data_IF_061369762277
#
_entry.id   IF_061369762277
#
_cell.length_a   1.000
_cell.length_b   1.000
_cell.length_c   1.000
_cell.angle_alpha   90.00
_cell.angle_beta   90.00
_cell.angle_gamma   90.00
#
_symmetry.space_group_name_H-M   'P 1'
#
loop_
_entity.id
_entity.type
_entity.pdbx_description
1 polymer ?
#
# COMPACT_ATOMS: atom_id res chain seq x y z
N UNK A 1 57.95 -67.03 -30.98
CA UNK A 1 57.45 -65.48 -30.71
C UNK A 1 56.52 -64.99 -31.87
N UNK A 2 55.37 -65.11 -31.41
CA UNK A 2 54.40 -63.95 -32.18
C UNK A 2 53.18 -64.85 -31.03
N UNK A 3 52.15 -63.54 -30.82
CA UNK A 3 51.31 -62.99 -29.32
C UNK A 3 50.11 -63.90 -30.10
N UNK A 4 49.84 -64.22 -28.94
CA UNK A 4 48.44 -64.85 -28.41
C UNK A 4 46.93 -63.83 -28.44
N UNK A 5 46.10 -64.32 -29.38
CA UNK A 5 44.92 -62.84 -29.26
C UNK A 5 44.04 -63.06 -28.28
N UNK A 6 42.92 -62.36 -27.88
CA UNK A 6 41.82 -62.22 -26.57
C UNK A 6 42.06 -62.28 -25.08
N UNK A 7 41.80 -60.59 -24.56
CA UNK A 7 40.21 -60.81 -24.97
C UNK A 7 39.80 -59.45 -24.17
N UNK A 8 38.33 -59.49 -23.98
CA UNK A 8 38.40 -57.68 -23.59
C UNK A 8 37.60 -58.15 -22.57
N UNK A 9 38.06 -57.53 -21.12
CA UNK A 9 37.34 -57.20 -20.38
C UNK A 9 36.42 -56.33 -19.86
N UNK A 10 35.15 -56.32 -20.52
CA UNK A 10 34.52 -55.50 -20.04
C UNK A 10 33.96 -55.28 -18.37
N UNK A 11 34.75 -54.53 -17.29
CA UNK A 11 34.52 -53.67 -16.48
C UNK A 11 32.92 -52.72 -16.36
N UNK A 12 32.34 -53.58 -16.10
CA UNK A 12 30.71 -53.22 -15.59
C UNK A 12 31.44 -52.61 -14.11
N UNK A 13 31.35 -51.13 -14.37
CA UNK A 13 31.17 -50.59 -13.25
C UNK A 13 29.90 -50.24 -12.49
N UNK A 14 29.19 -50.12 -11.30
CA UNK A 14 28.15 -49.95 -10.81
C UNK A 14 27.66 -49.01 -10.46
N UNK A 15 26.70 -48.86 -11.15
CA UNK A 15 25.63 -47.75 -10.23
C UNK A 15 26.09 -46.36 -9.36
N UNK A 16 25.87 -45.23 -9.73
CA UNK A 16 25.08 -43.85 -9.25
C UNK A 16 25.94 -43.02 -8.34
N UNK A 17 25.74 -42.21 -8.33
CA UNK A 17 24.30 -40.90 -8.30
C UNK A 17 25.28 -39.86 -9.02
N UNK A 18 25.17 -39.65 -10.40
CA UNK A 18 25.24 -38.37 -11.06
C UNK A 18 23.79 -37.85 -11.43
N UNK A 19 22.82 -38.58 -10.59
CA UNK A 19 21.61 -38.09 -11.34
C UNK A 19 20.75 -36.91 -10.39
N UNK A 20 21.39 -36.20 -9.07
CA UNK A 20 20.56 -35.70 -8.28
C UNK A 20 21.10 -34.06 -7.89
N UNK A 21 21.85 -33.63 -9.39
CA UNK A 21 22.39 -32.32 -9.44
C UNK A 21 21.74 -31.77 -10.58
N UNK A 22 20.94 -32.25 -10.92
CA UNK A 22 20.15 -31.31 -12.71
C UNK A 22 18.56 -31.04 -12.44
N UNK A 23 18.12 -31.45 -11.21
CA UNK A 23 16.78 -30.84 -10.82
C UNK A 23 16.60 -29.74 -9.95
N UNK A 24 17.29 -28.97 -9.20
CA UNK A 24 17.36 -27.61 -9.10
C UNK A 24 17.74 -26.44 -9.45
N UNK A 25 17.13 -26.09 -10.91
CA UNK A 25 17.71 -24.75 -11.71
C UNK A 25 15.71 -24.10 -12.01
N UNK A 26 15.29 -24.16 -11.90
CA UNK A 26 13.62 -24.18 -12.18
C UNK A 26 12.58 -23.81 -11.34
N UNK A 27 13.06 -23.23 -10.32
CA UNK A 27 12.26 -23.04 -9.06
C UNK A 27 12.08 -21.80 -8.73
N UNK A 28 12.88 -20.36 -9.09
CA UNK A 28 13.03 -19.53 -8.32
C UNK A 28 12.68 -18.02 -8.86
N UNK A 29 12.06 -18.12 -9.51
CA UNK A 29 11.73 -16.83 -10.78
C UNK A 29 10.14 -16.61 -10.87
N UNK A 30 9.15 -16.93 -9.90
CA UNK A 30 7.82 -16.92 -9.79
C UNK A 30 7.14 -15.68 -9.44
N UNK A 31 7.85 -15.57 -8.38
CA UNK A 31 7.21 -14.96 -7.09
C UNK A 31 7.12 -13.21 -6.93
N UNK A 32 7.66 -12.51 -7.42
CA UNK A 32 8.27 -11.44 -7.53
C UNK A 32 7.37 -10.50 -7.99
N UNK A 33 6.53 -10.83 -8.76
CA UNK A 33 5.68 -10.22 -9.97
C UNK A 33 4.62 -9.59 -9.41
N UNK A 34 4.20 -10.09 -7.88
CA UNK A 34 2.69 -9.50 -6.81
C UNK A 34 2.90 -8.52 -6.40
N UNK A 35 4.22 -8.12 -6.06
CA UNK A 35 4.29 -6.91 -5.35
C UNK A 35 4.89 -5.60 -6.29
N UNK A 36 4.25 -5.09 -7.30
CA UNK A 36 4.22 -4.12 -8.15
C UNK A 36 2.69 -3.69 -8.24
N UNK A 37 1.78 -4.19 -7.58
CA UNK A 37 0.79 -3.60 -8.34
C UNK A 37 0.22 -2.60 -6.74
N UNK A 38 0.73 -2.34 -6.26
CA UNK A 38 0.16 -1.84 -4.89
C UNK A 38 0.81 -0.24 -5.01
N UNK A 39 0.97 -0.33 -6.19
CA UNK A 39 1.53 1.13 -6.85
C UNK A 39 0.08 1.83 -8.04
N UNK A 40 -1.10 1.29 -7.90
CA UNK A 40 -2.00 2.10 -8.62
C UNK A 40 -2.70 3.23 -7.58
N UNK A 41 -2.00 4.50 -8.31
CA UNK A 41 -2.28 5.91 -6.88
C UNK A 41 -4.35 5.65 -6.92
N UNK A 42 -4.46 5.51 -6.30
CA UNK A 42 -5.69 5.50 -5.78
C UNK A 42 -6.28 6.81 -4.63
N UNK A 43 -7.10 7.60 -5.19
CA UNK A 43 -7.48 8.64 -4.24
C UNK A 43 -8.85 8.97 -3.89
N UNK A 44 -8.47 9.21 -2.61
CA UNK A 44 -9.87 8.75 -1.96
C UNK A 44 -10.61 10.20 -1.17
N UNK A 45 -11.73 10.09 -1.71
CA UNK A 45 -12.05 11.69 -1.53
C UNK A 45 -12.84 11.97 0.02
N UNK A 46 -12.80 12.43 1.03
CA UNK A 46 -12.92 12.69 2.56
C UNK A 46 -14.63 12.39 2.61
N UNK A 47 -15.51 13.11 1.09
CA UNK A 47 -16.95 12.44 1.84
C UNK A 47 -17.10 12.28 0.66
N UNK A 48 -18.67 12.12 0.70
CA UNK A 48 -19.02 11.09 -0.61
C UNK A 48 -19.38 12.35 -1.61
N UNK A 49 -20.32 11.91 -2.87
CA UNK A 49 -20.41 12.65 -3.40
C UNK A 49 -22.70 13.49 -2.52
N UNK A 50 -22.19 14.79 -3.00
CA UNK A 50 -23.60 15.36 -2.17
C UNK A 50 -23.10 15.15 -0.26
N UNK A 51 -22.09 15.23 -0.08
CA UNK A 51 -21.83 15.83 1.44
C UNK A 51 -20.27 16.36 1.66
N UNK A 52 -20.39 17.37 2.29
CA UNK A 52 -19.47 17.90 2.78
C UNK A 52 -18.81 17.77 3.95
N UNK A 53 -17.16 18.05 4.32
CA UNK A 53 -16.44 18.18 5.22
C UNK A 53 -16.90 19.57 5.96
N UNK A 54 -17.46 18.77 7.61
CA UNK A 54 -17.34 20.30 8.31
C UNK A 54 -15.99 19.42 9.60
N UNK A 55 -15.50 20.33 10.58
CA UNK A 55 -14.52 20.19 11.64
C UNK A 55 -15.10 20.13 12.92
N UNK A 56 -14.82 19.89 13.67
CA UNK A 56 -14.88 20.04 15.05
C UNK A 56 -14.17 21.02 15.56
N UNK A 57 -14.73 21.89 16.66
CA UNK A 57 -14.15 22.77 17.53
C UNK A 57 -13.38 21.99 18.69
N UNK A 58 -12.32 22.63 18.37
CA UNK A 58 -11.11 22.11 19.23
C UNK A 58 -9.63 22.19 18.69
N UNK A 59 -8.69 22.09 19.68
CA UNK A 59 -7.04 21.95 19.24
C UNK A 59 -6.66 20.86 17.39
N UNK A 60 -7.33 19.71 18.05
CA UNK A 60 -7.22 18.46 17.27
C UNK A 60 -8.18 19.23 16.68
N UNK A 61 -7.80 18.08 15.25
CA UNK A 61 -9.01 18.44 13.62
C UNK A 61 -9.83 16.94 13.95
N UNK A 62 -10.71 17.09 13.61
CA UNK A 62 -11.48 15.90 13.13
C UNK A 62 -12.98 15.93 12.30
N UNK A 63 -13.24 15.29 11.12
CA UNK A 63 -13.97 15.42 10.62
C UNK A 63 -15.20 14.93 10.55
N UNK A 64 -16.57 15.21 10.36
CA UNK A 64 -17.46 14.70 10.00
C UNK A 64 -18.12 15.29 8.56
N UNK A 65 -18.94 14.22 7.93
CA UNK A 65 -19.56 14.21 6.43
C UNK A 65 -20.99 14.62 6.66
N UNK A 66 -21.32 15.87 6.21
CA UNK A 66 -22.84 16.78 6.15
C UNK A 66 -23.49 16.57 4.94
N UNK A 67 -24.83 16.34 4.32
CA UNK A 67 -25.04 16.59 3.07
C UNK A 67 -25.13 18.10 3.40
N UNK A 68 -25.01 18.24 1.88
CA UNK A 68 -25.45 19.57 1.00
C UNK A 68 -25.98 20.47 1.16
N UNK A 69 -25.93 22.14 1.74
CA UNK A 69 -26.79 22.69 1.68
C UNK A 69 -27.71 22.69 3.80
N UNK A 70 -27.59 21.33 4.46
CA UNK A 70 -27.35 21.82 5.51
C UNK A 70 -26.40 22.24 6.63
N UNK A 71 -26.83 22.83 7.35
CA UNK A 71 -25.49 23.03 8.55
C UNK A 71 -25.13 22.15 9.53
N UNK A 72 -23.99 22.36 9.66
CA UNK A 72 -23.57 20.96 10.73
C UNK A 72 -23.81 20.93 12.06
N UNK A 73 -23.96 19.90 12.46
CA UNK A 73 -24.86 20.16 13.75
C UNK A 73 -23.36 19.99 14.84
N UNK A 74 -23.53 21.08 15.96
CA UNK A 74 -22.54 21.24 17.22
C UNK A 74 -22.07 19.52 17.74
N UNK A 75 -20.62 19.55 17.80
CA UNK A 75 -19.53 20.71 17.92
C UNK A 75 -18.96 20.88 16.36
N UNK A 76 -19.25 20.52 14.90
CA UNK A 76 -19.08 20.62 13.79
C UNK A 76 -19.45 22.61 13.65
N UNK A 77 -18.26 22.65 12.77
CA UNK A 77 -18.19 23.82 12.01
C UNK A 77 -17.77 24.00 10.60
N UNK A 78 -18.10 25.16 9.82
CA UNK A 78 -17.62 24.79 8.45
C UNK A 78 -15.69 24.81 8.87
N UNK A 79 -15.49 24.54 7.62
CA UNK A 79 -13.69 24.82 7.58
C UNK A 79 -13.90 26.37 6.66
N UNK A 80 -12.58 26.90 6.77
CA UNK A 80 -12.63 28.41 6.41
C UNK A 80 -12.27 27.89 4.69
N UNK A 81 -12.73 29.35 3.83
CA UNK A 81 -12.97 29.19 2.68
C UNK A 81 -11.65 28.93 2.14
N UNK A 82 -11.00 27.67 1.05
CA UNK A 82 -10.16 27.54 0.48
C UNK A 82 -9.26 26.79 1.59
N UNK A 83 -9.68 26.14 2.56
CA UNK A 83 -9.24 25.48 3.18
C UNK A 83 -9.76 24.21 3.86
N UNK A 84 -10.50 23.34 3.01
CA UNK A 84 -10.85 22.46 2.80
C UNK A 84 -10.39 21.24 2.55
N UNK A 85 -10.30 20.23 2.93
CA UNK A 85 -9.67 18.52 2.76
C UNK A 85 -10.73 18.47 1.49
N UNK A 86 -10.32 17.87 0.79
CA UNK A 86 -11.10 17.26 -0.24
C UNK A 86 -10.67 15.94 -0.48
N UNK A 87 -9.44 15.65 -0.28
CA UNK A 87 -9.48 14.25 -0.11
C UNK A 87 -8.30 13.46 0.83
N UNK A 88 -8.38 12.56 1.40
CA UNK A 88 -7.70 11.49 2.28
C UNK A 88 -6.10 11.86 1.58
N UNK A 89 -5.37 12.53 2.56
CA UNK A 89 -4.13 12.94 2.37
C UNK A 89 -3.55 14.52 1.52
N UNK A 90 -4.45 14.76 1.15
CA UNK A 90 -4.18 16.02 0.70
C UNK A 90 -3.82 17.57 1.58
N UNK A 91 -3.29 18.56 0.88
CA UNK A 91 -2.69 19.78 2.03
C UNK A 91 -3.48 19.77 3.06
N UNK A 92 -5.02 19.77 2.50
CA UNK A 92 -5.61 20.55 4.35
C UNK A 92 -6.08 19.21 4.57
N UNK A 93 -6.62 17.91 4.10
CA UNK A 93 -6.43 16.85 5.39
C UNK A 93 -5.25 16.24 6.42
N UNK A 94 -3.93 16.74 5.85
CA UNK A 94 -2.58 16.94 6.25
C UNK A 94 -2.94 17.81 7.26
N UNK A 95 -2.96 19.28 6.83
CA UNK A 95 -3.04 20.65 7.73
C UNK A 95 -3.87 20.55 9.18
N UNK A 96 -4.58 19.87 8.92
CA UNK A 96 -5.92 19.92 10.09
C UNK A 96 -5.25 18.46 11.36
N UNK A 97 -4.02 18.02 11.00
CA UNK A 97 -3.97 16.74 11.69
C UNK A 97 -3.46 17.26 12.91
N UNK A 98 -2.55 18.60 13.17
CA UNK A 98 -1.97 19.49 13.51
C UNK A 98 -2.71 20.68 14.14
N UNK A 99 -3.53 21.60 13.23
CA UNK A 99 -4.41 22.10 13.58
C UNK A 99 -5.80 21.79 13.90
N UNK A 100 -6.68 23.15 14.55
CA UNK A 100 -7.70 22.74 14.60
C UNK A 100 -8.48 24.35 14.69
N UNK A 101 -9.95 24.49 14.96
CA UNK A 101 -10.71 25.38 15.08
C UNK A 101 -11.65 25.70 16.69
N UNK A 102 -10.85 26.78 17.12
CA UNK A 102 -11.83 27.33 18.28
C UNK A 102 -13.13 27.93 18.79
N UNK A 103 -13.24 27.95 19.43
CA UNK A 103 -15.30 28.41 19.41
C UNK A 103 -15.74 29.34 18.74
N UNK A 104 -14.57 30.60 18.88
CA UNK A 104 -14.82 31.57 17.92
C UNK A 104 -14.28 31.44 16.96
N UNK A 105 -14.07 30.27 16.13
CA UNK A 105 -13.32 30.31 14.49
C UNK A 105 -12.21 30.82 14.16
N UNK A 106 -11.25 30.60 15.51
CA UNK A 106 -9.23 31.26 15.47
C UNK A 106 -8.84 29.66 15.07
N UNK A 107 -8.17 29.41 14.20
CA UNK A 107 -7.36 28.95 13.52
C UNK A 107 -6.19 28.82 14.78
N UNK A 108 -6.28 27.63 15.51
CA UNK A 108 -5.15 27.16 16.78
C UNK A 108 -4.49 25.84 16.23
N UNK A 109 -2.97 25.82 16.80
CA UNK A 109 -2.46 24.49 17.06
C UNK A 109 -2.56 23.45 17.38
N UNK A 110 -2.53 22.43 17.54
CA UNK A 110 -3.35 21.08 18.61
C UNK A 110 -2.40 20.21 19.29
#
# INVERSE_FOLDING_TARGET
>A
MSTRAHDSAVRRDQTRPMRTRIMIALAGVGLSALMLTSGCGYREDICNDGEYPAIAVGGQGGSACFPDGQEPTAPYVRYPEGKVPQHVDDEWDVYWRDHGIDANGVIIDG
#
